data_IF_449570932911
#
_entry.id   IF_449570932911
#
_cell.length_a   1.000
_cell.length_b   1.000
_cell.length_c   1.000
_cell.angle_alpha   90.00
_cell.angle_beta   90.00
_cell.angle_gamma   90.00
#
_symmetry.space_group_name_H-M   'P 1'
#
loop_
_entity.id
_entity.type
_entity.pdbx_description
1 polymer ?
#
# COMPACT_ATOMS: atom_id res chain seq x y z
N UNK A 1 -9.44 48.17 -58.54
CA UNK A 1 -9.12 47.62 -57.03
C UNK A 1 -9.68 46.41 -56.87
N UNK A 2 -9.26 45.69 -57.65
CA UNK A 2 -9.70 44.26 -57.27
C UNK A 2 -8.83 43.59 -56.15
N UNK A 3 -9.76 42.80 -55.11
CA UNK A 3 -9.16 42.08 -54.52
C UNK A 3 -9.19 40.13 -54.70
N UNK A 4 -8.16 39.46 -54.62
CA UNK A 4 -8.06 37.76 -55.12
C UNK A 4 -7.91 37.02 -53.34
N UNK A 5 -8.55 36.00 -53.27
CA UNK A 5 -9.00 35.04 -51.85
C UNK A 5 -8.17 34.86 -51.16
N UNK A 6 -8.85 35.04 -49.79
CA UNK A 6 -8.66 33.94 -48.75
C UNK A 6 -8.62 32.02 -49.42
N UNK A 7 -7.76 31.89 -49.07
CA UNK A 7 -7.46 30.11 -49.34
C UNK A 7 -6.71 29.76 -48.22
N UNK A 8 -7.57 29.18 -46.66
CA UNK A 8 -7.08 28.59 -45.77
C UNK A 8 -6.91 26.86 -46.00
N UNK A 9 -5.70 26.30 -45.94
CA UNK A 9 -5.49 25.44 -45.78
C UNK A 9 -5.40 24.35 -43.95
N UNK A 10 -6.13 23.80 -44.21
CA UNK A 10 -6.54 22.77 -43.12
C UNK A 10 -5.67 21.75 -43.08
N UNK A 11 -4.58 21.74 -42.42
CA UNK A 11 -3.69 20.08 -42.68
C UNK A 11 -4.38 19.51 -41.18
N UNK A 12 -5.17 18.62 -41.48
CA UNK A 12 -5.00 17.45 -40.34
C UNK A 12 -3.98 16.55 -40.40
N UNK A 13 -3.62 16.88 -38.79
CA UNK A 13 -2.83 15.93 -38.80
C UNK A 13 -3.19 15.11 -37.84
N UNK A 14 -3.53 13.66 -38.65
CA UNK A 14 -3.92 12.65 -37.47
C UNK A 14 -2.40 12.07 -36.90
N UNK A 15 -3.03 12.49 -35.81
CA UNK A 15 -1.65 11.65 -34.44
C UNK A 15 -2.22 10.23 -34.09
N UNK A 16 -1.57 8.99 -34.51
CA UNK A 16 -2.26 8.43 -34.08
C UNK A 16 -2.40 7.73 -32.83
N UNK A 17 -2.89 7.68 -31.79
CA UNK A 17 -2.98 7.39 -30.94
C UNK A 17 -2.46 5.26 -30.72
N UNK A 18 -1.36 5.44 -30.25
CA UNK A 18 -0.97 4.32 -30.04
C UNK A 18 -1.25 3.69 -28.54
N UNK A 19 -2.65 2.93 -28.61
CA UNK A 19 -3.68 1.98 -27.75
C UNK A 19 -2.47 1.16 -27.18
N UNK A 20 -1.84 1.71 -26.64
CA UNK A 20 -0.75 0.67 -25.65
C UNK A 20 -1.53 -0.30 -24.96
N UNK A 21 -2.05 -1.28 -24.57
CA UNK A 21 -2.96 -2.06 -23.38
C UNK A 21 -2.18 -2.29 -21.85
N UNK A 22 -2.22 -1.14 -21.75
CA UNK A 22 -1.48 -1.39 -20.42
C UNK A 22 -3.05 -1.06 -19.46
N UNK A 23 -2.55 -1.70 -18.51
CA UNK A 23 -4.27 -2.12 -17.12
C UNK A 23 -4.30 -0.59 -16.45
N UNK A 24 -5.48 -0.05 -16.95
CA UNK A 24 -6.12 1.24 -15.83
C UNK A 24 -6.34 0.37 -14.72
N UNK A 25 -5.31 0.58 -13.83
CA UNK A 25 -5.59 0.83 -11.99
C UNK A 25 -7.19 1.91 -12.29
N UNK A 26 -7.84 1.50 -11.79
CA UNK A 26 -8.81 2.34 -11.22
C UNK A 26 -8.29 2.87 -9.51
N UNK A 27 -7.88 3.61 -9.18
CA UNK A 27 -7.63 3.98 -7.68
C UNK A 27 -9.28 4.36 -7.08
N UNK A 28 -9.22 4.08 -5.92
CA UNK A 28 -10.25 4.17 -4.88
C UNK A 28 -10.71 5.70 -5.18
N UNK A 29 -11.42 6.46 -5.54
CA UNK A 29 -12.17 7.96 -4.89
C UNK A 29 -12.38 8.19 -3.46
N UNK A 30 -12.15 8.56 -2.87
CA UNK A 30 -12.57 9.13 -1.63
C UNK A 30 -14.23 9.38 -1.73
N UNK A 31 -14.90 9.34 -1.18
CA UNK A 31 -16.25 9.42 -0.85
C UNK A 31 -16.66 10.91 -0.76
N UNK A 32 -17.36 11.99 -0.95
CA UNK A 32 -17.33 13.44 -0.54
C UNK A 32 -17.56 12.89 0.79
N UNK A 33 -16.87 14.10 1.67
CA UNK A 33 -16.77 13.99 3.15
C UNK A 33 -15.45 13.17 3.64
N UNK A 34 -15.11 12.14 2.68
CA UNK A 34 -13.76 10.71 3.64
C UNK A 34 -12.63 11.99 3.53
N UNK A 35 -11.38 11.71 4.44
CA UNK A 35 -10.42 12.30 4.91
C UNK A 35 -9.88 11.24 3.56
N UNK A 36 -8.43 12.41 2.77
CA UNK A 36 -8.01 11.10 1.69
C UNK A 36 -7.11 9.73 2.09
N UNK A 37 -6.71 9.89 3.56
CA UNK A 37 -5.86 8.55 4.15
C UNK A 37 -7.34 7.31 3.89
N UNK A 38 -8.52 7.57 4.28
CA UNK A 38 -9.09 6.39 4.30
C UNK A 38 -8.83 5.40 2.67
N UNK A 39 -8.84 4.29 3.20
CA UNK A 39 -8.50 3.14 1.80
C UNK A 39 -7.81 2.32 2.79
N UNK A 40 -6.83 1.61 1.73
CA UNK A 40 -5.99 0.54 1.76
C UNK A 40 -4.94 0.93 1.17
N UNK A 41 -3.53 0.33 1.63
CA UNK A 41 -2.52 1.37 1.15
C UNK A 41 -1.11 -0.35 1.55
N UNK A 42 -0.49 -0.09 0.42
CA UNK A 42 0.56 -0.97 0.92
C UNK A 42 1.80 0.28 1.27
N UNK A 43 2.28 -0.37 2.53
CA UNK A 43 3.73 0.31 3.12
C UNK A 43 5.04 -0.10 3.35
N UNK A 44 5.85 0.69 3.43
CA UNK A 44 7.10 0.32 3.76
C UNK A 44 8.29 0.92 4.51
N UNK A 45 8.56 0.47 5.67
CA UNK A 45 9.15 1.37 6.73
C UNK A 45 10.98 1.47 6.25
N UNK A 46 11.04 0.75 5.76
CA UNK A 46 12.88 1.01 5.15
C UNK A 46 12.99 0.64 3.67
N UNK A 47 12.39 1.69 2.73
CA UNK A 47 12.56 1.83 1.26
C UNK A 47 14.20 1.61 0.80
N UNK A 48 14.63 0.56 0.01
CA UNK A 48 15.87 -0.24 -0.15
C UNK A 48 16.30 -1.33 0.40
N UNK A 49 15.53 -1.94 1.77
CA UNK A 49 15.73 -2.89 1.72
C UNK A 49 14.88 -3.87 1.67
N UNK A 50 15.11 -4.76 0.32
CA UNK A 50 14.29 -5.78 -0.20
C UNK A 50 13.86 -6.87 0.78
N UNK A 51 14.55 -7.39 1.96
CA UNK A 51 14.31 -7.98 2.97
C UNK A 51 12.87 -8.13 3.62
N UNK A 52 12.28 -6.86 4.00
CA UNK A 52 11.18 -5.78 4.52
C UNK A 52 9.95 -6.19 3.03
N UNK A 53 9.02 -7.46 3.36
CA UNK A 53 7.80 -7.55 2.64
C UNK A 53 7.25 -6.04 3.13
N UNK A 54 6.70 -6.17 1.77
CA UNK A 54 5.60 -5.07 1.65
C UNK A 54 4.06 -5.59 2.73
N UNK A 55 4.18 -4.29 3.23
CA UNK A 55 3.10 -4.21 4.96
C UNK A 55 1.81 -3.77 3.70
N UNK A 56 0.03 -4.16 4.61
CA UNK A 56 -0.58 -3.68 4.75
C UNK A 56 -1.16 -2.60 5.42
N UNK A 57 -2.13 -1.33 5.19
CA UNK A 57 -2.43 -0.71 6.20
C UNK A 57 -3.92 -0.48 5.33
N UNK A 58 -4.82 -0.62 6.23
CA UNK A 58 -6.49 -0.43 6.21
C UNK A 58 -7.05 1.11 7.32
N UNK A 59 -7.10 2.29 6.98
CA UNK A 59 -7.78 2.98 7.32
C UNK A 59 -9.47 3.41 6.95
N UNK A 60 -10.27 2.98 7.84
CA UNK A 60 -11.87 3.23 7.76
C UNK A 60 -12.47 4.43 7.96
N UNK A 61 -13.33 4.91 7.26
CA UNK A 61 -13.87 6.12 7.63
C UNK A 61 -14.70 6.53 9.52
N UNK A 62 -14.88 5.12 9.97
CA UNK A 62 -15.07 5.06 11.43
C UNK A 62 -14.39 5.57 11.79
N UNK A 63 -13.05 5.88 11.70
CA UNK A 63 -11.75 5.73 12.51
C UNK A 63 -10.72 4.16 13.21
N UNK A 64 -11.45 3.39 12.24
CA UNK A 64 -10.76 2.03 12.53
C UNK A 64 -9.76 1.93 11.71
N UNK A 65 -8.31 1.29 12.27
CA UNK A 65 -7.22 0.97 11.30
C UNK A 65 -6.53 -0.67 11.51
N UNK A 66 -6.18 -0.66 10.24
CA UNK A 66 -5.90 -2.62 10.43
C UNK A 66 -4.40 -2.63 9.78
N UNK A 67 -3.47 -3.17 10.46
CA UNK A 67 -2.39 -3.52 9.71
C UNK A 67 -1.78 -4.56 9.59
N UNK A 68 -1.22 -5.43 8.35
CA UNK A 68 -0.79 -6.71 8.01
C UNK A 68 0.98 -6.33 8.11
N UNK A 69 1.59 -7.37 8.31
CA UNK A 69 2.97 -7.82 8.33
C UNK A 69 3.49 -8.97 7.76
N UNK A 70 3.59 -9.20 6.75
CA UNK A 70 4.52 -10.18 6.14
C UNK A 70 4.99 -11.14 6.45
N UNK A 71 5.34 -10.45 8.29
CA UNK A 71 6.13 -12.28 8.88
C UNK A 71 4.49 -12.70 9.66
N UNK A 72 3.32 -11.95 9.63
CA UNK A 72 1.97 -12.90 9.75
C UNK A 72 2.07 -12.64 11.35
N UNK A 73 2.10 -10.98 11.56
CA UNK A 73 1.51 -10.12 12.67
C UNK A 73 0.49 -9.25 11.96
N UNK A 74 -0.43 -9.38 12.78
CA UNK A 74 -1.42 -8.33 12.56
C UNK A 74 -1.49 -7.15 14.05
N UNK A 75 -1.68 -5.99 13.31
CA UNK A 75 -2.07 -4.71 14.13
C UNK A 75 -3.10 -4.10 14.16
N UNK A 76 -4.69 -4.10 15.33
CA UNK A 76 -5.57 -3.42 15.19
C UNK A 76 -5.31 -1.93 15.85
N UNK A 77 -6.23 -1.07 15.37
CA UNK A 77 -6.32 0.15 15.97
C UNK A 77 -7.07 0.88 15.42
N UNK A 78 -6.69 2.43 16.10
CA UNK A 78 -7.10 3.91 15.24
C UNK A 78 -6.68 4.88 14.99
N UNK A 79 -7.47 6.02 14.01
CA UNK A 79 -6.62 6.64 13.36
C UNK A 79 -7.48 7.71 13.34
N UNK A 80 -6.88 9.11 13.46
CA UNK A 80 -7.69 10.47 12.94
C UNK A 80 -7.36 11.24 11.85
N UNK A 81 -7.70 12.27 11.52
CA UNK A 81 -7.14 13.59 10.93
C UNK A 81 -6.34 14.54 11.77
N UNK A 82 -5.74 14.52 11.40
CA UNK A 82 -4.76 16.07 12.05
C UNK A 82 -4.78 16.93 10.99
N UNK A 83 -5.33 17.15 10.38
CA UNK A 83 -5.54 18.15 8.79
C UNK A 83 -6.46 17.65 7.95
N UNK A 84 -6.53 18.33 6.58
CA UNK A 84 -7.34 17.88 5.48
C UNK A 84 -6.30 16.88 4.60
N UNK A 85 -4.78 16.42 4.94
CA UNK A 85 -4.21 15.63 4.30
C UNK A 85 -2.64 14.90 5.73
N UNK A 86 -3.19 15.53 6.58
CA UNK A 86 -2.31 14.74 8.16
C UNK A 86 -3.48 13.95 8.83
N UNK A 87 -2.82 12.63 9.24
CA UNK A 87 -3.58 12.20 10.22
C UNK A 87 -2.38 11.65 11.47
N UNK A 88 -2.96 10.95 12.59
CA UNK A 88 -2.37 10.23 13.41
C UNK A 88 -2.83 8.64 13.49
N UNK A 89 -1.95 8.14 13.36
CA UNK A 89 -2.58 6.13 13.58
C UNK A 89 -1.67 5.57 14.70
N UNK A 90 -2.78 4.85 15.43
CA UNK A 90 -2.05 4.03 16.31
C UNK A 90 -2.43 2.73 16.36
N UNK A 91 -1.49 1.59 15.70
CA UNK A 91 -1.98 0.41 16.59
C UNK A 91 -1.17 -0.52 17.53
N UNK A 92 -1.88 -1.64 18.09
CA UNK A 92 -1.68 -2.49 18.74
C UNK A 92 -1.32 -3.70 18.27
N UNK A 93 -0.42 -4.43 18.27
CA UNK A 93 -0.18 -5.93 17.41
C UNK A 93 -0.21 -6.64 18.89
N UNK A 94 -0.41 -8.12 18.71
CA UNK A 94 -0.24 -9.04 20.12
C UNK A 94 1.62 -10.11 19.63
N UNK A 95 1.95 -10.03 20.41
CA UNK A 95 3.60 -10.76 19.98
C UNK A 95 3.06 -12.18 20.61
N UNK A 96 3.72 -13.25 20.28
CA UNK A 96 3.80 -15.23 20.76
C UNK A 96 3.97 -14.81 22.03
N UNK A 97 4.51 -13.56 23.13
CA UNK A 97 4.46 -13.47 24.59
C UNK A 97 3.86 -12.79 25.29
N UNK A 98 4.37 -12.30 26.41
CA UNK A 98 3.86 -11.60 27.30
C UNK A 98 3.73 -10.02 27.14
N UNK A 99 4.19 -9.24 25.79
CA UNK A 99 4.17 -8.44 25.32
C UNK A 99 3.22 -7.48 24.44
N UNK A 100 2.93 -6.86 23.99
CA UNK A 100 2.50 -6.11 22.91
C UNK A 100 3.17 -5.08 22.23
N UNK A 101 3.50 -4.76 21.24
CA UNK A 101 4.05 -3.54 20.58
C UNK A 101 3.10 -2.49 20.06
N UNK A 102 3.01 -1.33 20.49
CA UNK A 102 2.28 0.11 20.41
C UNK A 102 2.56 0.55 18.95
N UNK A 103 2.67 1.00 18.10
CA UNK A 103 3.32 1.34 17.19
C UNK A 103 1.79 3.22 16.74
N UNK A 104 3.04 4.14 17.13
CA UNK A 104 2.30 5.50 16.89
C UNK A 104 3.13 5.85 15.14
N UNK A 105 2.05 6.68 14.18
CA UNK A 105 2.49 6.88 12.87
C UNK A 105 1.71 8.62 12.97
N UNK A 106 2.59 8.76 12.62
CA UNK A 106 2.44 10.24 11.71
C UNK A 106 2.09 10.09 10.21
N UNK A 107 1.15 10.47 9.55
CA UNK A 107 1.31 10.26 7.93
C UNK A 107 0.66 11.86 7.81
N UNK A 108 0.97 12.01 6.19
CA UNK A 108 0.70 12.91 5.12
C UNK A 108 0.21 11.91 4.11
N UNK A 109 -0.75 12.39 3.34
CA UNK A 109 -0.90 11.90 2.12
C UNK A 109 -0.98 12.90 0.80
N UNK A 110 -0.21 12.76 0.02
CA UNK A 110 -0.23 13.06 -1.25
C UNK A 110 -1.43 13.84 -2.03
N UNK A 111 -1.41 15.59 -2.46
CA UNK A 111 -2.37 16.00 -3.09
C UNK A 111 -3.32 15.07 -4.11
N UNK A 112 -2.17 13.92 -4.90
CA UNK A 112 -3.44 13.08 -5.75
C UNK A 112 -4.29 11.50 -4.90
N UNK A 113 -3.91 11.83 -3.93
CA UNK A 113 -4.47 11.17 -2.58
C UNK A 113 -3.85 9.20 -2.73
N UNK A 114 -2.41 9.35 -3.76
CA UNK A 114 -2.47 8.60 -4.27
C UNK A 114 -0.90 7.52 -3.57
N UNK A 115 -0.08 8.33 -2.66
CA UNK A 115 1.03 8.05 -1.85
C UNK A 115 0.64 8.78 -0.72
N UNK A 116 0.96 7.95 0.66
CA UNK A 116 1.40 8.75 1.96
C UNK A 116 3.29 8.48 2.47
N UNK A 117 3.23 9.54 2.96
CA UNK A 117 4.22 9.60 4.02
C UNK A 117 3.83 9.89 5.06
N UNK A 118 5.46 9.54 5.77
CA UNK A 118 5.35 9.72 7.42
C UNK A 118 6.73 9.25 8.61
N UNK A 119 6.53 9.29 9.41
CA UNK A 119 7.38 8.93 10.48
C UNK A 119 6.24 7.67 11.52
N UNK A 120 6.93 7.17 12.31
CA UNK A 120 6.90 6.18 13.27
C UNK A 120 7.07 5.82 14.39
N UNK A 121 7.35 5.48 15.59
CA UNK A 121 7.42 4.82 16.45
C UNK A 121 6.98 3.87 17.39
N UNK A 122 7.78 2.71 17.81
CA UNK A 122 7.49 1.43 18.15
C UNK A 122 7.23 1.58 19.84
N UNK A 123 6.36 1.05 20.43
CA UNK A 123 6.96 0.62 21.78
C UNK A 123 6.97 -0.56 22.49
N UNK A 124 7.49 -1.54 23.14
CA UNK A 124 7.22 -2.63 23.54
C UNK A 124 6.81 -2.74 24.79
N UNK A 125 5.50 -3.10 24.87
CA UNK A 125 5.38 -3.34 26.53
C UNK A 125 4.95 -4.26 27.11
N UNK A 126 5.45 -4.63 27.73
CA UNK A 126 5.57 -5.82 28.28
C UNK A 126 3.84 -6.07 29.44
N UNK A 127 3.64 -7.09 29.56
CA UNK A 127 2.55 -7.45 30.85
C UNK A 127 3.65 -6.90 32.65
N UNK A 128 2.48 -6.62 33.05
CA UNK A 128 3.33 -6.30 34.83
C UNK A 128 3.70 -7.39 35.37
N UNK A 129 3.53 -8.43 35.29
CA UNK A 129 3.76 -9.68 35.87
C UNK A 129 5.19 -10.42 35.26
N UNK A 130 5.61 -9.61 33.54
CA UNK A 130 6.71 -10.70 32.88
C UNK A 130 8.30 -9.86 33.18
N UNK A 131 7.96 -8.55 34.72
CA UNK A 131 9.50 -7.89 34.83
C UNK A 131 10.24 -7.35 33.82
N UNK A 132 9.41 -7.48 32.24
CA UNK A 132 10.71 -6.40 31.37
C UNK A 132 10.09 -4.98 31.47
N UNK A 133 11.47 -4.14 30.92
CA UNK A 133 10.81 -2.58 30.71
C UNK A 133 10.62 -2.33 29.66
N UNK A 134 9.67 -1.38 29.50
CA UNK A 134 9.22 -0.81 28.42
C UNK A 134 10.22 0.31 27.61
N UNK A 135 9.76 0.34 26.60
CA UNK A 135 10.70 1.44 26.17
C UNK A 135 10.20 2.50 24.50
N UNK A 136 10.00 3.65 24.30
CA UNK A 136 9.77 3.89 22.58
C UNK A 136 10.99 3.60 22.20
N UNK A 137 10.97 3.05 20.24
CA UNK A 137 12.30 3.17 19.71
C UNK A 137 12.11 4.14 18.23
N UNK A 138 12.51 4.73 18.38
CA UNK A 138 12.01 5.58 16.93
C UNK A 138 12.86 7.18 16.96
N UNK A 139 12.36 7.73 15.83
CA UNK A 139 11.26 7.64 14.58
C UNK A 139 12.10 6.93 13.51
N UNK A 140 10.98 6.16 13.20
CA UNK A 140 11.46 5.26 11.32
C UNK A 140 10.48 5.98 10.77
N UNK A 141 11.16 5.80 9.19
CA UNK A 141 10.06 5.81 8.08
C UNK A 141 9.16 5.21 7.85
N UNK A 142 7.86 6.01 6.95
CA UNK A 142 6.62 4.83 6.34
C UNK A 142 6.44 5.78 5.24
N UNK A 143 6.75 5.30 4.06
CA UNK A 143 6.18 5.39 2.59
C UNK A 143 5.33 4.45 2.41
N UNK A 144 4.75 4.85 1.58
CA UNK A 144 3.31 3.87 1.12
C UNK A 144 2.92 4.34 -0.39
N UNK A 145 1.42 3.39 -0.81
CA UNK A 145 0.89 3.68 -2.49
C UNK A 145 -0.44 3.41 -1.86
N UNK A 146 -1.11 3.58 -2.59
CA UNK A 146 -2.68 3.38 -2.53
C UNK A 146 -2.88 1.97 -3.29
N UNK A 147 -3.95 1.09 -2.97
CA UNK A 147 -3.87 0.29 -3.73
C UNK A 147 -5.58 0.21 -4.38
N UNK A 148 -5.38 0.23 -5.47
CA UNK A 148 -6.29 0.22 -6.56
C UNK A 148 -7.33 -1.24 -6.41
N UNK A 149 -8.49 -1.09 -6.79
CA UNK A 149 -9.26 -2.27 -7.65
C UNK A 149 -8.83 -2.46 -8.91
N UNK A 150 -8.26 -3.93 -9.20
CA UNK A 150 -8.01 -3.95 -10.73
C UNK A 150 -9.06 -5.07 -10.89
N UNK A 151 -9.09 -4.76 -12.61
CA UNK A 151 -10.49 -5.41 -13.21
C UNK A 151 -9.71 -6.95 -13.00
N UNK A 152 -10.57 -8.24 -13.06
CA UNK A 152 -10.26 -9.85 -13.58
C UNK A 152 -9.50 -9.23 -14.95
N UNK A 153 -8.27 -10.13 -14.58
CA UNK A 153 -7.58 -10.15 -16.18
C UNK A 153 -8.09 -11.54 -16.21
N UNK A 154 -7.72 -12.18 -17.96
CA UNK A 154 -8.40 -13.11 -18.55
C UNK A 154 -7.32 -14.36 -18.11
N UNK A 155 -7.65 -15.28 -17.38
CA UNK A 155 -6.55 -16.71 -17.16
C UNK A 155 -5.83 -16.72 -18.55
N UNK A 156 -4.96 -17.44 -18.44
CA UNK A 156 -3.72 -17.50 -19.20
C UNK A 156 -3.70 -19.33 -19.36
N UNK A 157 -3.93 -19.76 -18.21
CA UNK A 157 -4.28 -21.01 -17.65
C UNK A 157 -5.36 -21.45 -16.74
N UNK A 158 -5.87 -22.96 -16.96
CA UNK A 158 -6.91 -22.82 -15.82
C UNK A 158 -6.40 -23.53 -14.60
N UNK A 159 -7.37 -23.72 -13.44
CA UNK A 159 -6.83 -24.37 -12.05
C UNK A 159 -6.22 -25.75 -12.06
N UNK A 160 -6.55 -26.26 -12.98
CA UNK A 160 -6.00 -27.86 -13.19
C UNK A 160 -4.89 -27.76 -14.32
N UNK A 161 -4.64 -27.45 -14.99
CA UNK A 161 -3.22 -26.85 -15.71
C UNK A 161 -2.04 -26.44 -14.35
N UNK A 162 -2.48 -25.26 -13.58
CA UNK A 162 -1.89 -25.21 -12.66
C UNK A 162 -1.64 -25.86 -11.37
N UNK A 163 -2.06 -26.61 -11.45
CA UNK A 163 -1.69 -28.06 -10.06
C UNK A 163 -1.16 -29.05 -10.96
N UNK A 164 -1.54 -28.74 -11.76
CA UNK A 164 -0.88 -29.89 -13.23
C UNK A 164 0.94 -29.75 -12.85
N UNK A 165 1.41 -29.06 -12.58
CA UNK A 165 2.80 -28.33 -12.84
C UNK A 165 3.46 -29.71 -11.79
N UNK A 166 4.41 -29.99 -12.50
CA UNK A 166 5.08 -31.34 -11.53
C UNK A 166 5.54 -31.00 -10.68
N UNK A 167 5.14 -31.98 -9.45
CA UNK A 167 5.81 -31.55 -7.75
C UNK A 167 7.57 -31.94 -8.46
N UNK A 168 8.25 -30.62 -8.19
CA UNK A 168 9.71 -30.68 -8.23
C UNK A 168 10.01 -31.33 -7.26
N UNK A 169 10.26 -32.44 -6.93
CA UNK A 169 11.19 -33.51 -6.20
C UNK A 169 12.53 -33.15 -6.99
N UNK A 170 13.80 -32.66 -6.14
CA UNK A 170 14.85 -32.47 -6.51
C UNK A 170 15.33 -33.57 -6.44
N UNK A 171 15.67 -33.99 -7.95
CA UNK A 171 16.51 -35.25 -8.18
C UNK A 171 17.67 -35.38 -6.94
N UNK A 172 18.00 -36.19 -6.08
CA UNK A 172 19.53 -36.38 -4.97
C UNK A 172 20.21 -36.81 -5.92
N UNK A 173 21.29 -36.11 -5.76
CA UNK A 173 22.58 -36.18 -6.65
C UNK A 173 23.03 -37.49 -5.86
N UNK A 174 23.18 -38.58 -6.50
CA UNK A 174 24.11 -39.86 -6.04
C UNK A 174 25.38 -39.29 -5.09
N UNK A 175 25.67 -39.07 -4.19
CA UNK A 175 27.23 -39.32 -3.50
C UNK A 175 28.17 -39.99 -4.34
N UNK A 176 28.92 -39.87 -4.80
CA UNK A 176 30.16 -40.42 -5.23
C UNK A 176 31.01 -40.27 -3.85
#
# INVERSE_FOLDING_TARGET
>A
MRRPPLRLLFAVVLSGTVIGGGRVAVAQVPGPGDHPANGSWTVETDPGDAEYSPRLMILSADGGAIFVSGYGNTGVGAWAPTSETTAAVTFTAVTNGPAQIVIRISLEVASDGQALTGTFTNEVQFDPAGGGTSGEIGPGTIGGARLAAEAPGTPTQTFAEFFALPAGTPAATPAT
#
